data_IF_146498378315
#
_entry.id   IF_146498378315
#
_cell.length_a   1.000
_cell.length_b   1.000
_cell.length_c   1.000
_cell.angle_alpha   90.00
_cell.angle_beta   90.00
_cell.angle_gamma   90.00
#
_symmetry.space_group_name_H-M   'P 1'
#
loop_
_entity.id
_entity.type
_entity.pdbx_description
1 polymer ?
#
# COMPACT_ATOMS: atom_id res chain seq x y z
N UNK A 1 12.67 14.16 -0.23
CA UNK A 1 12.25 15.14 -1.14
C UNK A 1 13.72 16.30 -2.00
N UNK A 2 14.39 15.38 -2.57
CA UNK A 2 14.86 16.82 -3.46
C UNK A 2 13.97 17.63 -3.82
N UNK A 3 14.14 18.64 -3.64
CA UNK A 3 13.46 20.33 -4.63
C UNK A 3 13.83 20.32 -5.95
N UNK A 4 13.57 19.91 -6.83
CA UNK A 4 13.83 20.34 -8.40
C UNK A 4 13.50 21.85 -8.91
N UNK A 5 13.02 22.89 -8.07
CA UNK A 5 12.90 23.71 -8.28
C UNK A 5 13.43 24.41 -9.25
N UNK A 6 13.60 24.70 -10.39
CA UNK A 6 14.39 25.69 -10.80
C UNK A 6 15.61 24.56 -12.29
N UNK A 7 15.77 23.48 -12.14
CA UNK A 7 16.25 22.97 -12.88
C UNK A 7 16.20 22.90 -14.61
N UNK A 8 16.69 23.31 -15.20
CA UNK A 8 16.54 23.24 -16.81
C UNK A 8 16.80 22.05 -17.40
N UNK A 9 16.09 21.12 -17.79
CA UNK A 9 15.65 19.70 -18.22
C UNK A 9 16.51 19.94 -19.95
N UNK A 10 16.40 20.99 -20.80
CA UNK A 10 16.72 21.05 -21.93
C UNK A 10 17.13 22.85 -22.22
N UNK A 11 18.10 23.12 -22.92
CA UNK A 11 18.05 24.80 -23.49
C UNK A 11 18.33 24.25 -25.28
N UNK A 12 17.15 25.11 -25.87
CA UNK A 12 17.35 25.13 -27.27
C UNK A 12 18.19 26.35 -28.04
N UNK A 13 18.97 26.70 -28.80
CA UNK A 13 19.92 27.71 -29.58
C UNK A 13 19.43 27.51 -31.14
N UNK A 14 19.39 28.54 -31.72
CA UNK A 14 19.48 28.15 -33.43
C UNK A 14 18.65 27.00 -33.65
N UNK A 15 17.51 26.04 -32.86
CA UNK A 15 17.33 24.86 -33.79
C UNK A 15 17.83 23.68 -33.12
N UNK A 16 18.93 23.91 -32.23
CA UNK A 16 19.78 23.23 -31.41
C UNK A 16 19.29 22.76 -30.43
N UNK A 17 18.76 21.26 -30.12
CA UNK A 17 18.41 21.24 -28.54
C UNK A 17 19.53 20.53 -27.48
N UNK A 18 19.96 20.98 -26.68
CA UNK A 18 21.00 20.51 -25.48
C UNK A 18 20.26 19.88 -24.47
N UNK A 19 19.77 18.59 -24.15
CA UNK A 19 19.91 17.69 -23.25
C UNK A 19 20.38 17.78 -22.26
N UNK A 20 20.04 17.98 -21.11
CA UNK A 20 20.44 17.85 -20.17
C UNK A 20 19.79 16.95 -18.97
N UNK A 21 19.91 15.78 -19.46
CA UNK A 21 19.57 14.82 -18.91
C UNK A 21 19.50 14.92 -17.55
N UNK A 22 18.15 15.13 -16.56
CA UNK A 22 18.80 15.19 -14.99
C UNK A 22 18.00 14.00 -14.69
N UNK A 23 18.83 13.01 -14.75
CA UNK A 23 18.63 12.02 -14.20
C UNK A 23 17.51 12.13 -12.89
N UNK A 24 16.72 11.70 -12.95
CA UNK A 24 15.76 11.65 -11.75
C UNK A 24 16.22 10.63 -10.64
N UNK A 25 16.57 10.97 -9.36
CA UNK A 25 16.97 9.69 -8.94
C UNK A 25 16.26 8.96 -8.84
N UNK A 26 17.08 6.86 -8.93
CA UNK A 26 16.43 6.02 -9.60
C UNK A 26 15.41 5.59 -8.60
N UNK A 27 14.04 4.90 -9.70
CA UNK A 27 12.60 4.57 -9.22
C UNK A 27 13.38 4.38 -8.07
N UNK A 28 13.16 4.28 -6.82
CA UNK A 28 13.04 3.21 -5.52
C UNK A 28 11.85 2.54 -5.60
N UNK A 29 11.78 0.98 -6.28
CA UNK A 29 10.96 0.67 -6.40
C UNK A 29 9.82 -0.30 -5.29
N UNK A 30 10.93 -0.40 -4.04
CA UNK A 30 10.39 -0.54 -2.54
C UNK A 30 11.38 1.15 -1.67
N UNK A 31 10.39 1.59 -1.42
CA UNK A 31 10.70 2.24 -0.06
C UNK A 31 10.14 1.91 1.08
N UNK A 32 11.14 1.45 1.90
CA UNK A 32 10.34 0.92 3.50
C UNK A 32 9.90 1.78 4.15
N UNK A 33 10.40 3.32 4.23
CA UNK A 33 10.17 4.32 4.61
C UNK A 33 8.91 5.15 4.32
N UNK A 34 8.01 4.56 3.73
CA UNK A 34 6.55 5.26 2.76
C UNK A 34 5.45 5.23 3.93
N UNK A 35 5.86 4.58 4.58
CA UNK A 35 4.93 4.87 6.21
C UNK A 35 3.41 3.44 6.23
N UNK A 36 4.10 2.31 4.68
CA UNK A 36 3.47 0.94 4.65
C UNK A 36 3.72 0.21 6.84
N UNK A 37 2.82 -0.36 7.04
CA UNK A 37 2.54 -1.35 8.08
C UNK A 37 3.60 -2.64 7.24
N UNK A 38 4.97 -2.74 7.84
CA UNK A 38 5.63 -4.16 7.38
C UNK A 38 5.65 -4.39 6.07
N UNK A 39 6.39 -3.34 5.45
CA UNK A 39 6.52 -2.62 4.21
C UNK A 39 7.54 -4.21 3.46
N UNK A 40 7.41 -4.92 2.44
CA UNK A 40 8.04 -6.06 1.73
C UNK A 40 7.57 -5.56 0.48
N UNK A 41 9.53 -6.32 -0.20
CA UNK A 41 9.42 -6.05 -2.03
C UNK A 41 8.55 -7.16 -2.28
N UNK A 42 7.49 -6.89 -3.38
CA UNK A 42 6.46 -8.16 -3.57
C UNK A 42 5.44 -8.09 -3.18
N UNK A 43 5.51 -7.34 -2.07
CA UNK A 43 3.73 -7.11 -1.65
C UNK A 43 2.62 -6.50 -2.68
N UNK A 44 1.60 -7.51 -2.23
CA UNK A 44 0.20 -7.01 -3.50
C UNK A 44 -0.77 -6.04 -2.20
N UNK A 45 -0.31 -6.26 -0.77
CA UNK A 45 -1.24 -5.24 0.05
C UNK A 45 -0.81 -4.38 0.27
N UNK A 46 -0.80 -3.04 0.26
CA UNK A 46 0.16 -1.79 1.38
C UNK A 46 -1.38 -1.69 2.03
N UNK A 47 -0.61 -1.34 3.98
CA UNK A 47 -1.55 -1.30 4.72
C UNK A 47 -1.03 -0.21 5.99
N UNK A 48 -2.08 1.11 5.70
CA UNK A 48 -1.72 1.94 6.77
C UNK A 48 -2.54 2.32 7.77
N UNK A 49 -2.32 3.11 9.46
CA UNK A 49 -2.52 3.62 10.00
C UNK A 49 -2.81 4.97 9.96
N UNK A 50 -4.31 5.47 9.84
CA UNK A 50 -4.74 6.85 10.20
C UNK A 50 -5.12 6.83 10.67
N UNK A 51 -5.02 7.64 11.67
CA UNK A 51 -5.56 8.15 13.27
C UNK A 51 -6.40 6.59 13.76
N UNK A 52 -7.45 6.44 13.66
CA UNK A 52 -8.65 5.90 14.25
C UNK A 52 -8.76 4.40 13.24
N UNK A 53 -7.97 4.63 12.25
CA UNK A 53 -8.66 3.78 10.90
C UNK A 53 -7.36 2.67 10.04
N UNK A 54 -7.73 2.08 9.46
CA UNK A 54 -6.61 0.97 8.96
C UNK A 54 -7.24 1.06 7.40
N UNK A 55 -6.36 1.62 6.79
CA UNK A 55 -6.17 1.84 5.04
C UNK A 55 -5.58 0.59 4.54
N UNK A 56 -6.51 -0.19 3.64
CA UNK A 56 -5.94 -1.43 2.74
C UNK A 56 -5.99 -0.81 1.42
N UNK A 57 -4.93 -0.74 0.59
CA UNK A 57 -4.75 -0.57 -0.71
C UNK A 57 -4.38 -1.72 -1.28
N UNK A 58 -4.76 -2.41 -2.60
CA UNK A 58 -4.52 -3.50 -3.44
C UNK A 58 -3.20 -2.43 -4.37
N UNK A 59 -2.11 -3.40 -4.88
CA UNK A 59 -1.11 -2.95 -5.63
C UNK A 59 -1.45 -4.16 -6.85
N UNK A 60 -1.67 -3.53 -7.96
CA UNK A 60 -2.37 -4.15 -9.24
C UNK A 60 -0.51 -4.19 -10.18
N UNK A 61 -0.98 -5.51 -10.98
CA UNK A 61 0.29 -5.88 -11.80
C UNK A 61 1.15 -4.45 -12.71
N UNK A 62 0.72 -3.22 -12.51
CA UNK A 62 1.59 -2.19 -13.02
C UNK A 62 2.20 -1.54 -11.93
N UNK A 63 2.55 -2.30 -10.18
CA UNK A 63 2.69 -1.37 -9.61
C UNK A 63 1.96 -0.22 -8.50
N UNK A 64 0.80 -0.19 -9.33
CA UNK A 64 -0.35 0.73 -8.29
C UNK A 64 -1.33 0.75 -7.60
N UNK A 65 -1.37 1.11 -6.80
CA UNK A 65 -2.14 1.14 -5.29
C UNK A 65 -3.29 1.97 -5.26
N UNK A 66 -4.13 0.88 -5.19
CA UNK A 66 -5.66 1.58 -5.44
C UNK A 66 -6.49 0.76 -4.31
N UNK A 67 -7.57 1.83 -3.56
CA UNK A 67 -7.66 1.78 -1.98
C UNK A 67 -9.00 0.25 -2.43
N UNK A 68 -8.45 -0.62 -1.63
CA UNK A 68 -10.07 -1.55 -0.94
C UNK A 68 -10.71 -1.17 -0.31
N UNK A 69 -10.21 -1.36 0.75
CA UNK A 69 -10.97 -1.21 2.46
C UNK A 69 -10.24 0.20 3.13
N UNK A 70 -11.36 0.65 4.09
CA UNK A 70 -10.92 1.11 5.25
C UNK A 70 -11.88 0.74 6.52
N UNK A 71 -10.79 0.15 7.55
CA UNK A 71 -11.78 -0.08 8.32
C UNK A 71 -11.52 0.73 9.63
N UNK A 72 -12.65 1.13 10.47
CA UNK A 72 -12.19 1.78 12.15
C UNK A 72 -11.63 0.53 12.56
N UNK A 73 -10.70 0.91 13.93
CA UNK A 73 -10.13 0.17 14.34
C UNK A 73 -11.27 -0.55 15.57
N UNK A 74 -12.36 0.80 15.83
CA UNK A 74 -13.55 0.18 17.10
C UNK A 74 -14.13 -0.85 16.50
N UNK A 75 -14.57 -0.67 15.24
CA UNK A 75 -14.99 -1.50 14.62
C UNK A 75 -14.91 -2.94 14.49
N UNK A 76 -13.65 -3.14 14.03
CA UNK A 76 -12.56 -4.17 14.42
C UNK A 76 -12.75 -4.66 15.56
N UNK A 77 -12.66 -3.83 16.76
CA UNK A 77 -12.34 -4.47 18.05
C UNK A 77 -13.89 -4.73 18.80
N UNK A 78 -15.47 -4.55 17.76
CA UNK A 78 -16.43 -5.11 18.34
C UNK A 78 -16.76 -6.16 17.78
N UNK A 79 -16.04 -6.21 16.52
CA UNK A 79 -15.83 -7.34 15.62
C UNK A 79 -15.37 -9.14 16.04
N UNK A 80 -14.38 -8.45 16.95
CA UNK A 80 -12.90 -9.43 17.24
C UNK A 80 -12.06 -10.37 16.60
N UNK A 81 -12.34 -11.37 16.74
CA UNK A 81 -11.50 -12.39 16.26
C UNK A 81 -12.46 -13.24 14.95
N UNK A 82 -13.14 -12.82 14.96
CA UNK A 82 -14.48 -12.60 13.47
C UNK A 82 -13.99 -12.18 12.50
N UNK A 83 -14.02 -10.91 13.07
CA UNK A 83 -13.11 -10.10 11.93
C UNK A 83 -14.66 -9.20 11.21
N UNK A 84 -14.46 -8.37 9.77
CA UNK A 84 -15.02 -7.78 9.00
C UNK A 84 -14.48 -8.10 7.59
N UNK A 85 -15.58 -8.88 7.00
CA UNK A 85 -15.17 -8.57 5.61
C UNK A 85 -16.24 -7.78 4.81
N UNK A 86 -15.94 -7.63 3.47
CA UNK A 86 -15.91 -6.38 2.53
C UNK A 86 -16.03 -6.92 1.62
N UNK A 87 -16.67 -7.67 0.65
CA UNK A 87 -17.01 -7.36 -1.11
C UNK A 87 -16.73 -6.92 -1.60
N UNK A 88 -15.90 -6.55 -2.57
CA UNK A 88 -15.83 -5.27 -3.59
C UNK A 88 -15.97 -6.45 -5.06
N UNK A 89 -16.42 -7.25 -5.28
CA UNK A 89 -17.28 -7.51 -6.54
C UNK A 89 -15.53 -8.33 -7.51
N UNK A 90 -15.66 -7.45 -8.55
CA UNK A 90 -14.27 -7.57 -9.34
C UNK A 90 -13.23 -7.46 -8.76
N UNK A 91 -12.74 -6.78 -7.58
CA UNK A 91 -11.52 -6.99 -6.94
C UNK A 91 -11.38 -8.13 -5.61
N UNK A 92 -12.42 -8.65 -5.45
CA UNK A 92 -12.30 -9.74 -4.33
C UNK A 92 -12.87 -9.46 -3.04
N UNK A 93 -12.62 -10.33 -2.08
CA UNK A 93 -12.89 -10.07 -0.92
C UNK A 93 -11.57 -9.41 -0.07
N UNK A 94 -11.92 -8.54 0.93
CA UNK A 94 -11.25 -7.63 2.28
C UNK A 94 -11.56 -8.39 3.65
N UNK A 95 -10.75 -8.86 4.14
CA UNK A 95 -10.84 -8.95 5.56
C UNK A 95 -9.78 -9.38 6.25
N UNK A 96 -10.51 -8.67 7.17
CA UNK A 96 -9.68 -7.84 8.13
C UNK A 96 -10.24 -8.06 10.18
N UNK A 97 -9.14 -8.67 10.86
CA UNK A 97 -9.76 -9.19 12.20
C UNK A 97 -8.27 -8.36 13.10
N UNK A 98 -8.92 -8.23 14.74
CA UNK A 98 -8.26 -7.48 15.16
C UNK A 98 -7.99 -8.46 17.00
N UNK A 99 -7.26 -8.46 17.03
CA UNK A 99 -7.13 -9.45 18.53
C UNK A 99 -6.39 -8.49 20.05
N UNK A 100 -7.36 -9.11 21.14
CA UNK A 100 -7.34 -8.34 22.22
C UNK A 100 -5.63 -7.74 22.41
N UNK A 101 -4.86 -8.16 21.86
CA UNK A 101 -3.46 -7.45 21.64
C UNK A 101 -3.19 -6.52 21.21
N UNK A 102 -4.26 -6.21 20.16
CA UNK A 102 -3.94 -5.13 18.86
C UNK A 102 -3.25 -5.81 18.20
N UNK A 103 -3.35 -7.04 17.59
CA UNK A 103 -2.90 -7.57 16.41
C UNK A 103 -3.72 -7.60 15.24
N UNK A 104 -3.63 -7.00 14.04
CA UNK A 104 -4.32 -6.65 12.86
C UNK A 104 -4.00 -7.86 12.15
N UNK A 105 -4.93 -8.77 11.42
CA UNK A 105 -4.71 -9.85 10.28
C UNK A 105 -5.82 -8.83 9.29
N UNK A 106 -5.11 -8.88 7.85
CA UNK A 106 -5.89 -8.51 6.88
C UNK A 106 -5.33 -9.03 5.64
N UNK A 107 -6.26 -9.90 4.59
CA UNK A 107 -6.26 -10.63 3.55
C UNK A 107 -7.36 -10.07 2.00
N UNK A 108 -6.30 -10.46 1.50
CA UNK A 108 -6.90 -9.98 -0.11
C UNK A 108 -7.06 -11.60 -0.75
N UNK A 109 -8.81 -11.78 -1.11
CA UNK A 109 -8.56 -13.05 -1.83
C UNK A 109 -9.85 -13.06 -2.78
N UNK A 110 -9.56 -13.64 -3.82
CA UNK A 110 -10.28 -13.48 -5.17
C UNK A 110 -9.66 -12.66 -5.82
N UNK A 111 -10.79 -11.74 -6.91
CA UNK A 111 -11.02 -10.61 -7.79
C UNK A 111 -9.86 -11.30 -9.19
N UNK A 112 -10.08 -10.40 -10.08
CA UNK A 112 -9.47 -9.92 -11.35
C UNK A 112 -7.95 -10.05 -10.50
N UNK A 113 -7.36 -10.02 -9.52
CA UNK A 113 -5.92 -9.92 -9.23
C UNK A 113 -5.64 -11.59 -9.11
N UNK A 114 -6.56 -12.04 -8.84
CA UNK A 114 -5.93 -13.72 -8.10
C UNK A 114 -5.58 -13.79 -6.75
N UNK A 115 -5.99 -12.87 -5.76
CA UNK A 115 -5.02 -12.64 -4.62
C UNK A 115 -5.90 -13.99 -3.89
N UNK A 116 -4.61 -14.42 -3.36
CA UNK A 116 -4.60 -15.86 -2.59
C UNK A 116 -4.97 -15.57 -0.96
N UNK A 117 -4.86 -14.24 -0.20
CA UNK A 117 -5.22 -14.16 0.72
C UNK A 117 -3.94 -15.23 1.54
N UNK A 118 -2.75 -15.23 1.19
CA UNK A 118 -1.24 -15.60 1.59
C UNK A 118 -0.53 -14.36 1.77
N UNK A 119 0.52 -14.47 3.12
CA UNK A 119 1.31 -13.85 3.07
C UNK A 119 2.34 -13.82 2.49
N UNK A 120 2.65 -15.05 1.69
CA UNK A 120 3.89 -16.04 1.17
C UNK A 120 4.19 -15.23 -0.04
N UNK A 121 2.64 -14.74 -0.32
CA UNK A 121 1.95 -13.96 -2.07
C UNK A 121 1.77 -12.54 -1.70
N UNK A 122 2.15 -12.03 -0.84
CA UNK A 122 1.79 -10.91 -0.62
C UNK A 122 0.58 -10.34 -0.38
N UNK A 123 -0.28 -10.95 -0.19
CA UNK A 123 -1.80 -10.89 -0.33
C UNK A 123 -2.36 -10.79 0.90
N UNK A 124 -1.68 -11.13 2.10
CA UNK A 124 -1.91 -11.12 3.65
C UNK A 124 -0.89 -10.44 4.28
N UNK A 125 -1.45 -9.64 5.54
CA UNK A 125 -0.28 -9.11 6.29
C UNK A 125 -0.87 -9.42 7.81
N UNK A 126 0.46 -9.61 8.75
CA UNK A 126 -0.31 -9.47 10.20
C UNK A 126 0.39 -7.78 10.70
N UNK A 127 -0.22 -7.01 11.18
CA UNK A 127 0.09 -5.54 11.93
C UNK A 127 -0.02 -5.62 13.03
N UNK A 128 0.77 -4.62 14.36
CA UNK A 128 0.73 -4.52 15.24
C UNK A 128 -0.41 -3.01 15.51
N UNK A 129 -0.91 -2.69 16.15
CA UNK A 129 -1.41 -1.40 16.25
C UNK A 129 -1.70 -0.88 18.48
N UNK A 130 -1.05 0.32 18.02
CA UNK A 130 0.04 1.02 17.40
C UNK A 130 0.75 0.56 16.75
N UNK A 131 0.78 1.11 15.67
CA UNK A 131 2.39 0.75 15.14
C UNK A 131 3.50 1.54 15.52
N UNK A 132 4.30 0.82 16.57
CA UNK A 132 5.58 1.17 17.14
C UNK A 132 6.49 1.38 15.47
N UNK A 133 6.55 2.42 14.89
CA UNK A 133 7.32 2.74 14.07
C UNK A 133 8.83 2.74 14.55
#
# INVERSE_FOLDING_TARGET
>A
TTNLNGVIDAVTVNGTTWDFEVDGPPAEFFDPGDGRCDPRPGDRLAIYYEGNRILVYGVNNLSRGFLLASFDIKALQEAGEEGIYIDKGVDGTIAASIDDQGHVWVAWTGGQYNASGRPEHGFAKLCKVPLIR
#
